data_IF_203759534114
#
_entry.id   IF_203759534114
#
_cell.length_a   1.000
_cell.length_b   1.000
_cell.length_c   1.000
_cell.angle_alpha   90.00
_cell.angle_beta   90.00
_cell.angle_gamma   90.00
#
_symmetry.space_group_name_H-M   'P 1'
#
loop_
_entity.id
_entity.type
_entity.pdbx_description
1 polymer ?
#
# COMPACT_ATOMS: atom_id res chain seq x y z
N UNK A 1 -1.84 30.28 0.71
CA UNK A 1 -1.57 28.68 0.41
C UNK A 1 -1.22 27.83 1.52
N UNK A 2 -2.83 27.12 1.83
CA UNK A 2 -2.57 26.22 3.35
C UNK A 2 -2.07 25.41 2.78
N UNK A 3 -0.58 25.20 3.13
CA UNK A 3 0.41 24.05 2.88
C UNK A 3 0.57 23.47 4.58
N UNK A 4 0.91 22.09 4.96
CA UNK A 4 1.48 21.05 5.77
C UNK A 4 2.57 20.94 5.26
N UNK A 5 4.00 20.78 5.84
CA UNK A 5 5.44 20.63 5.48
C UNK A 5 5.92 19.72 6.86
N UNK A 6 6.52 18.38 6.23
CA UNK A 6 7.23 17.62 7.41
C UNK A 6 8.36 17.51 6.55
N UNK A 7 9.43 17.73 7.28
CA UNK A 7 10.90 17.44 6.78
C UNK A 7 11.54 15.70 7.60
N UNK A 8 12.02 15.24 6.41
CA UNK A 8 12.72 13.65 6.77
C UNK A 8 13.34 13.76 8.22
N UNK A 9 14.07 14.37 8.87
CA UNK A 9 14.81 15.27 9.92
C UNK A 9 13.71 14.91 11.72
N UNK A 10 12.45 15.74 10.84
CA UNK A 10 11.27 15.50 12.15
C UNK A 10 10.70 13.83 12.22
N UNK A 11 10.54 12.94 11.16
CA UNK A 11 10.47 11.62 10.57
C UNK A 11 11.64 10.24 11.75
N UNK A 12 12.77 11.07 11.67
CA UNK A 12 13.93 10.18 12.26
C UNK A 12 13.68 10.55 13.71
N UNK A 13 13.23 11.00 14.15
CA UNK A 13 12.63 11.31 15.69
C UNK A 13 11.90 9.78 16.06
N UNK A 14 11.07 9.58 15.23
CA UNK A 14 10.44 8.32 15.83
C UNK A 14 11.05 6.97 15.86
N UNK A 15 11.85 6.68 14.97
CA UNK A 15 12.84 5.21 15.30
C UNK A 15 13.82 5.24 16.46
N UNK A 16 13.60 4.25 17.09
CA UNK A 16 14.31 4.08 18.30
C UNK A 16 15.42 3.12 18.25
N UNK A 17 16.45 3.79 19.06
CA UNK A 17 18.16 3.53 18.92
C UNK A 17 17.94 1.81 18.16
N UNK A 18 17.38 1.14 18.74
CA UNK A 18 17.29 -0.26 18.42
C UNK A 18 17.08 -0.42 17.08
N UNK A 19 15.49 0.31 16.58
CA UNK A 19 15.05 0.61 15.32
C UNK A 19 16.02 0.76 13.98
N UNK A 20 16.94 1.77 14.15
CA UNK A 20 17.95 2.60 14.07
C UNK A 20 19.62 1.19 14.08
N UNK A 21 19.80 0.48 14.60
CA UNK A 21 20.45 -0.34 14.48
C UNK A 21 20.22 -1.49 13.81
N UNK A 22 18.91 -2.10 13.63
CA UNK A 22 18.54 -3.14 12.81
C UNK A 22 18.77 -2.49 11.54
N UNK A 23 17.98 -1.43 11.24
CA UNK A 23 18.01 -0.75 9.83
C UNK A 23 19.09 -0.77 9.07
N UNK A 24 20.40 -0.35 9.89
CA UNK A 24 21.74 -0.09 9.49
C UNK A 24 22.41 -1.67 9.78
N UNK A 25 21.95 -2.52 10.07
CA UNK A 25 22.56 -3.71 9.94
C UNK A 25 22.04 -4.61 8.63
N UNK A 26 20.45 -4.15 8.11
CA UNK A 26 19.92 -4.61 6.88
C UNK A 26 20.56 -3.65 6.60
N UNK A 27 20.85 -2.87 5.96
CA UNK A 27 21.46 -2.18 4.67
C UNK A 27 23.11 -2.58 4.68
N UNK A 28 23.90 -3.12 5.64
CA UNK A 28 24.89 -3.18 5.91
C UNK A 28 25.27 -4.61 5.04
N UNK A 29 23.62 -5.81 5.35
CA UNK A 29 24.03 -7.18 4.31
C UNK A 29 23.60 -6.79 2.84
N UNK A 30 22.43 -5.73 2.73
CA UNK A 30 22.00 -5.28 1.25
C UNK A 30 23.45 -4.87 0.78
N UNK A 31 24.15 -3.97 0.98
CA UNK A 31 25.42 -3.68 0.58
C UNK A 31 26.34 -4.57 0.23
N UNK A 32 26.38 -5.77 0.82
CA UNK A 32 27.20 -7.04 0.32
C UNK A 32 26.50 -7.81 -0.54
N UNK A 33 25.07 -7.99 -0.55
CA UNK A 33 25.03 -8.23 -1.93
C UNK A 33 24.93 -7.66 -2.86
N UNK A 34 24.81 -5.81 -3.16
CA UNK A 34 24.98 -5.32 -4.22
C UNK A 34 26.75 -5.34 -4.70
N UNK A 35 27.65 -5.58 -4.43
CA UNK A 35 28.56 -6.46 -4.79
C UNK A 35 28.62 -7.22 -5.27
N UNK A 36 27.90 -8.23 -4.93
CA UNK A 36 27.45 -9.57 -5.78
C UNK A 36 26.93 -9.43 -6.98
N UNK A 37 26.19 -8.56 -7.07
CA UNK A 37 24.84 -8.17 -8.13
C UNK A 37 26.01 -7.24 -9.34
N UNK A 38 27.06 -6.36 -8.33
CA UNK A 38 27.91 -6.05 -9.86
C UNK A 38 28.62 -6.70 -10.26
N UNK A 39 29.19 -7.83 -9.88
CA UNK A 39 29.88 -9.34 -10.15
C UNK A 39 29.32 -9.77 -11.23
N UNK A 40 27.88 -10.15 -10.92
CA UNK A 40 27.27 -10.78 -11.27
C UNK A 40 26.74 -10.32 -12.77
N UNK A 41 26.74 -9.00 -12.65
CA UNK A 41 26.28 -8.02 -14.30
C UNK A 41 27.59 -7.73 -15.35
N UNK A 42 28.64 -8.32 -14.51
CA UNK A 42 29.76 -8.27 -15.48
C UNK A 42 30.89 -9.47 -16.13
N UNK A 43 30.34 -10.75 -15.11
CA UNK A 43 30.63 -12.05 -15.45
C UNK A 43 30.06 -12.36 -16.69
N UNK A 44 31.48 -12.82 -17.61
CA UNK A 44 30.91 -13.73 -18.54
C UNK A 44 31.12 -15.66 -18.61
N UNK A 45 31.33 -15.88 -17.56
CA UNK A 45 32.15 -17.49 -17.08
C UNK A 45 30.57 -18.34 -16.17
N UNK A 46 30.91 -19.31 -16.32
CA UNK A 46 29.97 -20.04 -15.64
C UNK A 46 29.85 -20.32 -13.99
N UNK A 47 31.47 -20.70 -13.85
CA UNK A 47 31.86 -20.82 -12.36
C UNK A 47 32.08 -19.59 -11.53
N UNK A 48 32.23 -18.83 -12.00
CA UNK A 48 32.41 -17.21 -11.19
C UNK A 48 31.13 -16.87 -11.16
N UNK A 49 30.13 -16.80 -11.88
CA UNK A 49 28.14 -16.73 -11.47
C UNK A 49 27.83 -17.43 -10.71
N UNK A 50 27.97 -19.23 -10.49
CA UNK A 50 27.32 -20.14 -9.48
C UNK A 50 27.66 -19.50 -8.27
N UNK A 51 29.42 -19.31 -7.92
CA UNK A 51 29.69 -18.73 -6.49
C UNK A 51 28.84 -17.50 -6.00
N UNK A 52 29.16 -16.52 -7.12
CA UNK A 52 27.84 -15.21 -6.27
C UNK A 52 26.84 -15.58 -6.14
N UNK A 53 25.98 -16.68 -7.13
CA UNK A 53 24.60 -16.94 -6.99
C UNK A 53 24.29 -17.58 -5.39
N UNK A 54 25.61 -17.93 -5.48
CA UNK A 54 25.03 -19.15 -4.11
C UNK A 54 25.39 -17.92 -2.22
N UNK A 55 26.46 -16.85 -2.56
CA UNK A 55 26.70 -15.82 -1.52
C UNK A 55 25.37 -14.95 -1.67
N UNK A 56 24.38 -14.68 -2.63
CA UNK A 56 23.40 -14.12 -3.07
C UNK A 56 22.49 -14.67 -1.70
N UNK A 57 22.18 -16.14 -2.34
CA UNK A 57 21.22 -17.14 -1.68
C UNK A 57 21.75 -16.78 -0.40
N UNK A 58 23.17 -17.02 0.59
CA UNK A 58 23.08 -16.67 1.83
C UNK A 58 22.94 -15.60 2.48
N UNK A 59 23.11 -14.42 1.57
CA UNK A 59 22.96 -12.57 2.27
C UNK A 59 21.21 -12.83 2.55
N UNK A 60 20.82 -13.55 1.56
CA UNK A 60 19.12 -13.18 1.50
C UNK A 60 18.54 -13.99 2.49
N UNK A 61 19.07 -15.54 2.41
CA UNK A 61 18.42 -16.29 3.98
C UNK A 61 18.82 -15.31 4.96
N UNK A 62 20.26 -15.10 5.63
CA UNK A 62 19.87 -13.63 6.59
C UNK A 62 19.03 -12.83 6.55
N UNK A 63 19.31 -11.97 5.41
CA UNK A 63 18.02 -10.90 5.71
C UNK A 63 16.91 -11.26 5.92
N UNK A 64 16.52 -12.17 5.10
CA UNK A 64 15.17 -12.83 5.15
C UNK A 64 14.56 -13.26 6.67
N UNK A 65 15.59 -14.13 7.46
CA UNK A 65 15.58 -14.17 8.71
C UNK A 65 15.70 -13.11 10.08
N UNK A 66 16.41 -12.12 9.60
CA UNK A 66 15.87 -10.63 10.59
C UNK A 66 15.17 -10.20 10.66
N UNK A 67 14.56 -10.20 9.00
CA UNK A 67 13.49 -9.44 8.79
C UNK A 67 12.17 -9.87 9.14
N UNK A 68 12.23 -11.53 9.21
CA UNK A 68 10.97 -12.17 10.43
C UNK A 68 10.84 -11.75 11.53
N UNK A 69 12.33 -11.92 12.38
CA UNK A 69 12.70 -11.88 13.76
C UNK A 69 12.71 -10.38 14.00
N UNK A 70 12.70 -9.33 13.31
CA UNK A 70 12.19 -7.45 13.71
C UNK A 70 10.74 -7.71 13.70
N UNK A 71 10.06 -8.15 12.55
CA UNK A 71 8.30 -8.23 12.68
C UNK A 71 8.30 -9.04 13.43
N UNK A 72 8.46 -10.12 13.74
CA UNK A 72 7.72 -10.85 14.86
C UNK A 72 7.65 -9.88 16.40
N UNK A 73 8.32 -9.21 16.22
CA UNK A 73 9.05 -8.31 18.06
C UNK A 73 8.09 -6.84 17.44
N UNK A 74 7.41 -6.88 16.45
CA UNK A 74 6.12 -5.59 16.38
C UNK A 74 4.96 -6.26 15.50
N UNK A 75 4.20 -6.76 16.33
CA UNK A 75 2.82 -7.45 15.47
C UNK A 75 2.12 -6.35 14.71
N UNK A 76 1.99 -5.46 14.57
CA UNK A 76 1.55 -4.48 14.10
C UNK A 76 2.00 -4.11 12.91
N UNK A 77 3.12 -5.06 12.51
CA UNK A 77 3.98 -4.89 10.63
C UNK A 77 3.29 -6.14 10.56
N UNK A 78 2.83 -6.25 9.24
CA UNK A 78 2.20 -7.98 9.17
C UNK A 78 2.37 -7.98 7.63
N UNK A 79 3.36 -9.06 7.12
CA UNK A 79 4.04 -9.44 6.16
C UNK A 79 3.62 -10.28 5.64
N UNK A 80 2.61 -10.38 4.67
CA UNK A 80 1.84 -11.27 3.94
C UNK A 80 2.68 -12.55 3.75
N UNK A 81 4.16 -12.61 3.34
CA UNK A 81 4.88 -14.19 2.55
C UNK A 81 5.46 -14.15 4.21
N UNK A 82 5.53 -13.60 5.23
CA UNK A 82 5.62 -14.28 6.62
C UNK A 82 4.60 -14.77 7.69
N UNK A 83 3.44 -14.26 7.32
CA UNK A 83 2.29 -14.46 8.21
C UNK A 83 1.63 -15.56 7.59
N UNK A 84 1.51 -16.21 5.87
CA UNK A 84 0.65 -17.22 5.41
C UNK A 84 1.32 -18.03 5.85
N UNK A 85 0.59 -19.40 5.32
CA UNK A 85 1.46 -20.45 5.27
C UNK A 85 2.13 -20.87 3.92
N UNK A 86 3.59 -21.38 4.01
CA UNK A 86 4.18 -21.35 3.21
C UNK A 86 3.79 -21.96 1.57
N UNK A 87 2.88 -22.58 1.73
CA UNK A 87 2.21 -22.52 -0.02
C UNK A 87 1.60 -21.36 -0.39
N UNK A 88 1.27 -20.78 0.30
CA UNK A 88 0.86 -18.83 -0.37
C UNK A 88 2.41 -18.27 -0.30
N UNK A 89 3.52 -18.57 -0.54
CA UNK A 89 5.01 -17.57 -0.13
C UNK A 89 4.83 -17.07 -1.60
N UNK A 90 4.87 -18.09 -2.47
CA UNK A 90 4.67 -18.26 -3.54
C UNK A 90 4.08 -17.34 -4.53
N UNK A 91 3.08 -17.45 -4.43
CA UNK A 91 1.85 -16.05 -4.57
C UNK A 91 2.24 -14.71 -4.77
N UNK A 92 3.17 -14.44 -3.54
CA UNK A 92 3.26 -13.60 -3.05
C UNK A 92 4.63 -12.92 -4.31
N UNK A 93 5.66 -13.86 -3.62
CA UNK A 93 6.80 -13.82 -4.72
C UNK A 93 6.27 -13.65 -6.31
N UNK A 94 5.63 -14.55 -7.45
CA UNK A 94 5.08 -14.18 -8.27
C UNK A 94 4.26 -13.00 -8.52
N UNK A 95 3.73 -12.41 -8.05
CA UNK A 95 2.96 -11.15 -8.23
C UNK A 95 4.49 -9.90 -7.82
N UNK A 96 4.96 -10.39 -7.22
CA UNK A 96 6.14 -9.24 -7.22
C UNK A 96 7.34 -9.18 -8.32
N UNK A 97 7.71 -10.37 -8.55
CA UNK A 97 8.43 -10.82 -9.76
C UNK A 97 7.69 -10.25 -11.03
N UNK A 98 6.28 -10.01 -11.34
CA UNK A 98 5.88 -9.37 -12.22
C UNK A 98 5.91 -8.15 -12.11
N UNK A 99 5.42 -7.42 -11.19
CA UNK A 99 5.59 -6.00 -10.44
C UNK A 99 6.62 -5.71 -11.01
N UNK A 100 7.97 -6.11 -10.31
CA UNK A 100 9.45 -5.52 -10.65
C UNK A 100 10.26 -5.45 -11.97
N UNK A 101 9.30 -6.49 -12.71
CA UNK A 101 9.47 -6.46 -14.40
C UNK A 101 9.43 -5.38 -15.06
N UNK A 102 10.24 -4.50 -15.22
CA UNK A 102 10.37 -3.21 -16.16
C UNK A 102 9.45 -3.56 -17.67
N UNK A 103 9.33 -4.64 -18.15
CA UNK A 103 8.33 -4.66 -19.31
C UNK A 103 7.41 -5.20 -18.84
N UNK A 104 7.03 -5.60 -17.76
CA UNK A 104 5.48 -5.47 -17.12
C UNK A 104 4.82 -4.27 -17.84
N UNK A 105 3.81 -4.42 -18.68
CA UNK A 105 3.05 -3.26 -19.32
C UNK A 105 1.98 -2.55 -18.37
N UNK A 106 1.25 -1.85 -18.40
CA UNK A 106 0.70 -0.90 -17.80
C UNK A 106 -0.94 -2.08 -17.42
N UNK A 107 -1.08 -2.08 -18.49
CA UNK A 107 -2.38 -3.45 -18.04
C UNK A 107 -2.48 -4.79 -17.02
N UNK A 108 -1.16 -5.44 -17.56
CA UNK A 108 -0.62 -6.35 -17.05
C UNK A 108 -0.24 -5.77 -15.16
N UNK A 109 0.26 -4.93 -15.38
CA UNK A 109 0.73 -4.03 -14.16
C UNK A 109 -0.69 -3.63 -12.95
N UNK A 110 -1.36 -3.66 -13.88
CA UNK A 110 -2.84 -2.81 -12.98
C UNK A 110 -3.91 -4.09 -12.56
N UNK A 111 -3.66 -5.08 -13.47
CA UNK A 111 -4.07 -6.42 -12.79
C UNK A 111 -3.02 -6.96 -11.88
N UNK A 112 -1.87 -7.07 -11.76
CA UNK A 112 -1.21 -8.06 -10.27
C UNK A 112 -1.28 -6.90 -9.07
N UNK A 113 -1.77 -5.41 -9.40
CA UNK A 113 -1.98 -4.44 -8.49
C UNK A 113 -3.01 -4.78 -8.14
N UNK A 114 -3.95 -5.04 -8.73
CA UNK A 114 -5.48 -5.40 -8.24
C UNK A 114 -5.35 -7.05 -6.69
N UNK A 115 -4.49 -7.98 -7.82
CA UNK A 115 -4.57 -9.06 -6.64
C UNK A 115 -4.01 -9.02 -6.26
N UNK A 116 -2.57 -8.34 -5.65
CA UNK A 116 -1.93 -7.93 -4.65
C UNK A 116 -3.00 -7.01 -3.34
N UNK A 117 -4.17 -6.38 -3.64
CA UNK A 117 -4.93 -5.81 -2.83
C UNK A 117 -5.44 -6.73 -1.93
N UNK A 118 -6.06 -7.52 -3.12
CA UNK A 118 -6.97 -8.84 -2.96
C UNK A 118 -6.77 -9.59 -2.04
N UNK A 119 -5.37 -9.75 -2.06
CA UNK A 119 -4.47 -10.45 -0.77
C UNK A 119 -4.18 -9.82 0.24
N UNK A 120 -3.98 -8.45 0.25
CA UNK A 120 -3.67 -8.02 1.67
C UNK A 120 -5.11 -7.70 1.97
N UNK A 121 -6.49 -7.53 1.42
CA UNK A 121 -7.59 -7.52 2.04
C UNK A 121 -7.70 -8.72 2.87
N UNK A 122 -7.44 -10.06 2.03
CA UNK A 122 -7.64 -11.17 3.14
C UNK A 122 -7.05 -11.37 4.47
N UNK A 123 -5.46 -10.83 4.15
CA UNK A 123 -4.92 -10.52 5.42
C UNK A 123 -5.12 -9.55 6.31
N UNK A 124 -5.79 -8.57 6.25
CA UNK A 124 -6.36 -7.12 7.03
C UNK A 124 -7.43 -7.67 7.54
N UNK A 125 -8.21 -8.66 6.94
CA UNK A 125 -10.06 -8.63 7.55
C UNK A 125 -10.17 -9.88 7.67
N UNK A 126 -9.60 -10.97 6.81
CA UNK A 126 -9.91 -12.52 6.88
C UNK A 126 -9.64 -13.46 7.93
N UNK A 127 -8.64 -13.04 8.73
CA UNK A 127 -8.02 -13.85 10.25
C UNK A 127 -8.76 -14.12 11.31
N UNK A 128 -9.99 -13.29 11.44
CA UNK A 128 -11.26 -13.85 12.55
C UNK A 128 -11.70 -15.03 12.37
N UNK A 129 -11.76 -16.16 13.33
CA UNK A 129 -12.84 -17.13 13.29
C UNK A 129 -14.23 -16.41 13.66
N UNK A 130 -14.66 -16.19 12.70
CA UNK A 130 -16.05 -15.21 12.91
C UNK A 130 -17.08 -16.48 13.01
N UNK A 131 -17.46 -16.76 14.43
CA UNK A 131 -18.48 -17.99 14.77
C UNK A 131 -19.48 -17.74 14.19
N UNK A 132 -19.78 -16.17 14.00
CA UNK A 132 -21.29 -15.99 13.10
C UNK A 132 -20.89 -16.21 11.31
N UNK A 133 -21.82 -16.50 11.07
CA UNK A 133 -21.92 -16.61 9.49
C UNK A 133 -22.83 -15.17 8.98
N UNK A 134 -22.82 -14.83 7.72
CA UNK A 134 -23.26 -13.98 6.73
C UNK A 134 -23.68 -14.86 5.29
N UNK A 135 -25.02 -14.59 4.60
CA UNK A 135 -25.93 -14.96 3.43
C UNK A 135 -25.63 -13.76 2.64
N UNK A 136 -24.87 -14.35 1.44
CA UNK A 136 -26.09 -13.55 0.22
C UNK A 136 -26.79 -14.23 -0.09
N UNK A 137 -28.14 -13.48 -0.79
CA UNK A 137 -29.22 -14.40 -1.41
C UNK A 137 -29.38 -13.33 -2.51
N UNK A 138 -28.81 -13.57 -3.72
CA UNK A 138 -29.06 -12.59 -5.29
C UNK A 138 -29.72 -13.53 -5.42
N UNK A 139 -30.69 -12.78 -6.54
CA UNK A 139 -31.42 -13.37 -8.00
C UNK A 139 -30.72 -13.90 -8.99
N UNK A 140 -30.76 -15.21 -9.12
CA UNK A 140 -30.21 -15.77 -10.21
C UNK A 140 -30.24 -15.13 -11.36
N UNK A 141 -29.44 -14.78 -12.27
CA UNK A 141 -29.98 -14.01 -13.48
C UNK A 141 -30.43 -15.08 -14.32
N UNK A 142 -30.48 -16.22 -14.31
CA UNK A 142 -31.15 -17.24 -15.35
C UNK A 142 -32.27 -17.69 -14.79
N UNK A 143 -33.47 -17.06 -16.13
CA UNK A 143 -34.81 -17.07 -16.36
C UNK A 143 -35.23 -18.37 -16.29
N UNK A 144 -34.46 -19.60 -17.37
CA UNK A 144 -34.94 -20.49 -18.30
C UNK A 144 -33.80 -21.56 -17.50
N UNK A 145 -34.52 -23.29 -17.18
CA UNK A 145 -35.89 -23.34 -16.58
C UNK A 145 -36.58 -22.47 -16.00
N UNK A 146 -35.93 -21.96 -14.68
CA UNK A 146 -36.73 -20.80 -13.88
C UNK A 146 -36.07 -20.29 -13.10
N UNK A 147 -36.45 -19.09 -12.71
CA UNK A 147 -35.65 -18.22 -12.03
C UNK A 147 -35.63 -18.44 -10.35
N UNK A 148 -34.11 -18.62 -9.71
CA UNK A 148 -33.85 -19.22 -8.59
C UNK A 148 -33.79 -17.78 -7.79
N UNK A 149 -33.14 -18.45 -6.40
CA UNK A 149 -32.27 -17.85 -5.70
C UNK A 149 -30.82 -18.58 -5.23
N UNK A 150 -29.46 -17.91 -5.53
CA UNK A 150 -28.16 -18.72 -5.28
C UNK A 150 -27.76 -18.02 -3.52
N UNK A 151 -27.70 -19.05 -2.86
CA UNK A 151 -28.19 -18.83 -1.34
C UNK A 151 -26.24 -18.96 -1.04
N UNK A 152 -25.57 -17.93 -0.95
CA UNK A 152 -24.21 -17.86 -0.56
C UNK A 152 -23.89 -18.01 1.09
N UNK A 153 -22.74 -18.76 1.71
CA UNK A 153 -22.63 -18.39 3.02
C UNK A 153 -20.79 -17.99 2.94
N UNK A 154 -20.92 -16.56 3.64
CA UNK A 154 -20.11 -15.89 3.80
C UNK A 154 -19.70 -15.67 5.32
N UNK A 155 -17.86 -15.20 5.28
CA UNK A 155 -17.62 -14.64 6.53
C UNK A 155 -18.61 -13.62 7.11
N UNK A 156 -18.94 -13.41 8.13
CA UNK A 156 -19.54 -11.94 8.57
C UNK A 156 -17.86 -11.17 9.07
N UNK A 157 -18.21 -10.50 8.79
CA UNK A 157 -17.02 -8.96 8.82
C UNK A 157 -17.41 -8.24 8.68
N UNK A 158 -18.34 -7.77 8.58
CA UNK A 158 -19.47 -6.44 8.78
C UNK A 158 -18.79 -5.41 10.03
N UNK A 159 -19.15 -5.85 11.16
CA UNK A 159 -18.41 -4.91 12.24
C UNK A 159 -16.79 -4.48 12.16
N UNK A 160 -15.77 -5.33 11.03
CA UNK A 160 -14.68 -4.34 11.03
C UNK A 160 -15.07 -3.30 9.55
N UNK A 161 -15.74 -3.60 8.65
CA UNK A 161 -16.03 -2.71 7.14
C UNK A 161 -17.08 -1.33 7.28
N UNK A 162 -17.75 -1.70 8.59
CA UNK A 162 -19.35 -0.82 8.03
C UNK A 162 -18.68 0.65 9.11
N UNK A 163 -17.80 0.43 9.61
CA UNK A 163 -17.01 1.99 9.91
C UNK A 163 -15.96 2.76 9.65
N UNK A 164 -15.63 2.24 8.40
CA UNK A 164 -14.39 2.50 7.72
C UNK A 164 -14.32 3.57 6.98
N UNK A 165 -13.30 4.55 6.81
CA UNK A 165 -13.29 5.34 6.04
C UNK A 165 -11.90 5.20 5.31
N UNK A 166 -11.67 5.78 3.75
CA UNK A 166 -10.63 5.06 2.61
C UNK A 166 -10.28 6.62 3.15
N UNK A 167 -8.68 6.65 3.19
CA UNK A 167 -7.89 7.67 3.27
C UNK A 167 -6.81 7.48 1.74
N UNK A 168 -7.50 8.50 1.07
CA UNK A 168 -6.61 8.57 -0.05
C UNK A 168 -5.38 9.43 -0.75
N UNK A 169 -4.50 9.19 -0.48
CA UNK A 169 -2.86 10.14 -0.67
C UNK A 169 -2.83 10.10 -2.31
N UNK A 170 -3.34 11.11 -2.85
CA UNK A 170 -3.35 11.41 -4.63
C UNK A 170 -2.13 11.63 -4.75
N UNK A 171 -1.70 10.75 -5.81
CA UNK A 171 -2.36 10.32 -6.89
C UNK A 171 -2.00 8.69 -6.95
N UNK A 172 -1.15 8.28 -6.37
CA UNK A 172 -0.64 6.96 -7.02
C UNK A 172 -1.21 6.21 -5.78
N UNK A 173 -2.06 6.56 -4.90
CA UNK A 173 -3.11 5.44 -3.77
C UNK A 173 -4.62 5.44 -4.55
N UNK A 174 -5.08 6.15 -5.40
CA UNK A 174 -6.25 6.09 -6.10
C UNK A 174 -6.58 4.95 -6.72
N UNK A 175 -6.22 4.23 -7.31
CA UNK A 175 -6.27 2.94 -7.99
C UNK A 175 -6.47 1.68 -6.57
N UNK A 176 -5.49 1.79 -5.95
CA UNK A 176 -5.59 0.68 -4.56
C UNK A 176 -6.13 1.14 -3.65
N UNK A 177 -6.84 2.32 -3.38
CA UNK A 177 -7.86 2.71 -2.65
C UNK A 177 -9.10 2.51 -3.25
N UNK A 178 -9.46 2.33 -4.55
CA UNK A 178 -10.68 1.58 -5.21
C UNK A 178 -10.97 0.60 -5.22
N UNK A 179 -10.14 -0.34 -5.18
CA UNK A 179 -10.02 -2.03 -5.30
C UNK A 179 -10.20 -2.32 -3.62
N UNK A 180 -9.35 -1.73 -2.51
CA UNK A 180 -9.95 -2.45 -1.49
C UNK A 180 -11.49 -1.46 -1.21
N UNK A 181 -11.73 -0.56 -1.34
CA UNK A 181 -12.92 -0.24 -1.04
C UNK A 181 -14.15 -0.99 -1.94
N UNK A 182 -13.92 -1.32 -2.78
CA UNK A 182 -14.70 -2.35 -3.55
C UNK A 182 -14.67 -3.44 -2.75
N UNK A 183 -13.43 -4.11 -2.40
CA UNK A 183 -13.42 -5.34 -1.59
C UNK A 183 -14.43 -5.57 -0.25
N UNK A 184 -14.26 -4.33 0.68
CA UNK A 184 -15.25 -4.03 1.44
C UNK A 184 -16.63 -4.26 0.88
N UNK A 185 -17.14 -3.23 -0.01
CA UNK A 185 -18.98 -3.36 -1.08
C UNK A 185 -18.93 -4.41 -0.99
N UNK A 186 -18.32 -5.75 -1.40
CA UNK A 186 -18.54 -6.74 -1.74
C UNK A 186 -18.38 -7.98 -0.24
N UNK A 187 -17.85 -7.52 0.55
CA UNK A 187 -18.17 -8.34 1.72
C UNK A 187 -19.16 -7.39 2.59
N UNK A 188 -19.82 -6.81 2.28
CA UNK A 188 -20.44 -6.08 3.06
C UNK A 188 -21.98 -6.55 2.65
N UNK A 189 -22.84 -7.07 3.99
CA UNK A 189 -23.72 -7.52 4.10
C UNK A 189 -25.69 -6.94 3.81
N UNK A 190 -25.04 -5.11 3.95
CA UNK A 190 -25.56 -4.21 4.19
C UNK A 190 -25.36 -3.17 2.84
N UNK A 191 -24.32 -3.85 1.84
CA UNK A 191 -23.78 -2.90 0.81
C UNK A 191 -23.25 -1.85 1.17
N UNK A 192 -22.46 -1.69 2.05
CA UNK A 192 -21.74 -0.28 2.94
C UNK A 192 -20.81 -0.44 1.70
N UNK A 193 -20.72 1.45 1.79
CA UNK A 193 -19.96 1.76 0.83
C UNK A 193 -18.79 2.61 1.35
N UNK A 194 -18.09 2.36 1.58
CA UNK A 194 -16.52 3.09 2.26
C UNK A 194 -16.85 4.61 1.75
N UNK A 195 -16.90 6.03 2.52
CA UNK A 195 -16.15 7.01 2.23
C UNK A 195 -15.12 7.69 2.09
N UNK A 196 -14.67 8.12 1.35
CA UNK A 196 -13.60 8.88 0.55
C UNK A 196 -12.67 10.23 1.37
N UNK A 197 -12.11 10.10 2.08
CA UNK A 197 -11.19 11.52 2.35
C UNK A 197 -9.84 11.69 1.59
N UNK A 198 -9.56 12.91 0.73
CA UNK A 198 -8.84 12.46 -0.26
C UNK A 198 -7.50 14.02 0.22
N UNK A 199 -6.21 13.26 0.41
CA UNK A 199 -5.28 13.92 0.52
C UNK A 199 -4.30 13.90 -0.39
N UNK A 200 -4.22 15.69 -1.39
CA UNK A 200 -3.29 16.07 -1.86
C UNK A 200 -1.67 16.32 -1.34
N UNK A 201 -0.79 14.99 -0.92
CA UNK A 201 0.61 14.93 -0.65
C UNK A 201 1.52 14.74 -1.36
N UNK A 202 2.70 15.81 -1.70
CA UNK A 202 3.57 15.52 -2.69
C UNK A 202 4.75 15.33 -1.80
N UNK A 203 5.79 14.38 -2.53
CA UNK A 203 7.35 14.40 -2.03
C UNK A 203 8.27 15.13 -2.98
N UNK A 204 9.37 16.50 -2.20
CA UNK A 204 9.80 16.91 -2.71
C UNK A 204 11.46 15.81 -3.45
N UNK A 205 11.22 15.31 -4.76
CA UNK A 205 12.06 14.56 -5.68
C UNK A 205 13.03 14.68 -6.01
N UNK A 206 13.57 16.37 -5.67
CA UNK A 206 14.77 16.85 -5.96
C UNK A 206 15.37 17.05 -4.63
N UNK A 207 15.28 16.16 -3.56
CA UNK A 207 15.84 15.95 -2.21
C UNK A 207 16.37 14.83 -2.09
N UNK A 208 17.19 14.51 -1.01
CA UNK A 208 17.85 13.06 -0.45
C UNK A 208 16.95 12.58 0.68
N UNK A 209 16.83 11.63 0.84
CA UNK A 209 16.16 10.76 1.85
C UNK A 209 16.45 11.64 2.99
N UNK A 210 17.38 11.99 3.40
CA UNK A 210 17.63 12.84 4.81
C UNK A 210 17.16 14.04 4.74
N UNK A 211 17.19 14.08 3.51
CA UNK A 211 16.74 15.94 3.37
C UNK A 211 14.97 16.34 2.97
N UNK A 212 14.42 15.50 2.55
CA UNK A 212 13.43 14.68 1.81
C UNK A 212 12.07 15.76 2.59
N UNK A 213 11.59 16.11 1.75
CA UNK A 213 9.56 17.30 2.63
C UNK A 213 8.80 16.49 1.89
N UNK A 214 7.49 16.34 2.92
CA UNK A 214 6.38 16.26 2.63
C UNK A 214 5.77 17.09 2.42
N UNK A 215 4.91 17.30 1.51
CA UNK A 215 4.02 18.70 1.40
C UNK A 215 2.61 18.55 1.56
N UNK A 216 1.39 18.47 2.08
CA UNK A 216 0.22 18.35 2.06
C UNK A 216 -0.48 19.63 1.90
N UNK A 217 -1.27 19.06 0.33
CA UNK A 217 -1.49 20.72 0.20
C UNK A 217 -3.39 20.56 -0.09
N UNK A 218 -3.60 21.23 1.99
CA UNK A 218 -5.11 21.67 2.09
C UNK A 218 -6.08 22.40 0.94
N UNK A 219 -5.84 23.02 0.60
CA UNK A 219 -6.62 23.82 -0.52
C UNK A 219 -6.80 22.67 -2.17
N UNK A 220 -6.30 21.74 -1.92
CA UNK A 220 -6.68 20.38 -3.14
C UNK A 220 -6.52 19.33 -2.23
N UNK A 221 -7.05 19.22 -0.76
CA UNK A 221 -7.26 17.68 -0.01
C UNK A 221 -8.93 18.30 0.07
N UNK A 222 -9.34 17.51 0.18
CA UNK A 222 -10.93 16.97 0.74
C UNK A 222 -11.24 16.11 1.86
N UNK A 223 -11.49 16.17 2.88
CA UNK A 223 -11.83 15.79 4.22
C UNK A 223 -12.67 16.80 4.97
N UNK A 224 -13.54 15.77 6.28
CA UNK A 224 -13.77 16.70 7.17
C UNK A 224 -13.91 16.03 8.04
N UNK A 225 -12.94 16.63 9.28
CA UNK A 225 -12.48 15.82 10.61
C UNK A 225 -13.35 15.03 11.31
N UNK A 226 -14.43 15.78 11.60
CA UNK A 226 -15.90 15.05 11.81
C UNK A 226 -16.26 13.55 11.47
N UNK A 227 -15.86 13.22 10.18
CA UNK A 227 -16.16 12.31 9.62
C UNK A 227 -15.35 11.08 9.68
N UNK A 228 -13.85 11.42 10.14
CA UNK A 228 -12.82 10.88 10.49
C UNK A 228 -13.25 10.51 12.00
N UNK A 229 -13.76 11.23 12.68
CA UNK A 229 -13.33 10.51 14.18
C UNK A 229 -14.03 9.71 14.37
N UNK A 230 -13.53 8.54 15.41
CA UNK A 230 -13.86 7.32 15.79
C UNK A 230 -13.95 5.62 14.70
N UNK A 231 -13.13 6.83 13.50
CA UNK A 231 -13.34 5.42 12.13
C UNK A 231 -12.24 4.89 12.33
N UNK A 232 -12.13 3.86 11.27
CA UNK A 232 -11.73 2.79 11.64
C UNK A 232 -11.12 3.31 10.08
N UNK A 233 -9.86 4.21 9.91
CA UNK A 233 -9.41 4.84 9.13
C UNK A 233 -8.60 3.99 7.94
N UNK A 234 -8.37 3.69 6.42
CA UNK A 234 -7.53 2.76 5.64
C UNK A 234 -7.22 2.94 4.32
N UNK A 235 -5.63 3.33 4.44
CA UNK A 235 -4.76 3.99 3.69
C UNK A 235 -4.33 2.69 2.80
N UNK A 236 -4.50 2.77 1.14
CA UNK A 236 -3.95 1.97 0.56
C UNK A 236 -2.96 2.67 -0.57
N UNK A 237 -1.85 2.28 -0.72
CA UNK A 237 -0.84 3.20 -1.59
C UNK A 237 0.32 1.61 -1.89
N UNK A 238 0.56 1.57 -3.08
CA UNK A 238 1.52 0.49 -3.64
C UNK A 238 3.02 0.81 -3.29
N UNK A 239 3.08 1.88 -2.69
CA UNK A 239 4.44 1.80 -1.99
C UNK A 239 4.72 2.60 -0.60
N UNK A 240 5.51 1.69 0.38
CA UNK A 240 6.00 2.44 1.46
C UNK A 240 7.34 2.33 1.54
N UNK A 241 7.84 3.87 1.19
CA UNK A 241 9.47 3.50 0.71
C UNK A 241 9.84 3.98 2.41
N UNK A 242 9.53 5.44 2.94
CA UNK A 242 10.25 6.06 3.87
C UNK A 242 9.09 6.50 5.07
N UNK A 243 7.66 5.79 4.68
CA UNK A 243 6.47 6.23 5.78
C UNK A 243 6.28 7.51 5.67
N UNK A 244 6.97 8.37 4.58
CA UNK A 244 6.81 10.04 5.47
C UNK A 244 5.62 10.46 4.86
N UNK A 245 4.98 10.43 3.82
CA UNK A 245 3.70 10.57 3.26
C UNK A 245 2.48 10.17 4.36
N UNK A 246 2.39 9.25 4.62
CA UNK A 246 1.36 8.51 5.50
C UNK A 246 2.05 9.15 6.53
N UNK A 247 2.61 9.10 7.30
CA UNK A 247 2.67 9.99 8.77
C UNK A 247 2.44 11.36 8.81
N UNK A 248 2.76 12.33 7.77
CA UNK A 248 2.57 13.36 7.90
C UNK A 248 1.15 13.75 7.49
N UNK A 249 0.15 12.67 6.83
CA UNK A 249 -1.42 13.10 6.74
C UNK A 249 -1.91 12.26 8.21
N UNK A 250 -2.01 11.39 8.80
CA UNK A 250 -1.75 10.89 10.03
C UNK A 250 -1.77 12.04 10.56
N UNK A 251 -0.48 12.33 11.11
CA UNK A 251 -0.02 13.20 12.24
C UNK A 251 -0.92 15.09 12.05
N UNK A 252 -1.36 15.00 10.68
CA UNK A 252 -1.53 16.34 10.50
C UNK A 252 -3.42 16.40 11.32
N UNK A 253 -4.18 15.08 10.93
CA UNK A 253 -5.51 14.86 11.07
C UNK A 253 -5.97 14.62 12.59
N UNK A 254 -4.49 13.90 13.24
CA UNK A 254 -4.39 13.98 14.97
C UNK A 254 -4.24 15.36 15.68
N UNK A 255 -3.94 16.15 14.48
CA UNK A 255 -3.47 17.38 15.11
C UNK A 255 -5.05 18.27 15.28
N UNK A 256 -5.75 18.32 14.11
CA UNK A 256 -7.23 18.49 13.78
C UNK A 256 -7.86 18.17 15.66
N UNK A 257 -7.15 16.68 16.47
CA UNK A 257 -8.12 16.90 17.14
C UNK A 257 -8.82 15.55 17.02
N UNK A 258 -9.16 15.09 15.69
CA UNK A 258 -9.48 13.66 15.47
C UNK A 258 -8.88 12.78 15.82
N UNK A 259 -9.41 11.75 16.34
CA UNK A 259 -9.10 10.30 17.37
C UNK A 259 -9.63 9.03 16.04
N UNK A 260 -9.04 8.76 15.49
CA UNK A 260 -9.41 7.47 14.55
C UNK A 260 -9.33 6.22 15.76
N UNK A 261 -10.83 5.06 15.96
CA UNK A 261 -10.25 4.18 16.17
C UNK A 261 -9.37 3.47 15.76
N UNK A 262 -9.10 3.19 14.52
CA UNK A 262 -7.58 2.29 14.12
C UNK A 262 -7.55 3.05 12.87
N UNK A 263 -5.73 2.58 12.65
CA UNK A 263 -5.67 3.09 11.16
C UNK A 263 -4.87 1.57 10.58
N UNK A 264 -5.40 1.87 9.38
CA UNK A 264 -4.52 0.74 8.91
C UNK A 264 -4.23 0.87 7.44
N UNK A 265 -3.48 0.76 7.52
CA UNK A 265 -2.17 0.96 5.98
C UNK A 265 -2.25 -0.29 5.13
N UNK A 266 -2.43 -0.70 3.73
CA UNK A 266 -1.88 -1.62 3.16
C UNK A 266 -1.22 -1.24 2.11
N UNK A 267 -0.10 -2.07 1.40
CA UNK A 267 0.63 -1.54 1.05
C UNK A 267 1.04 -2.68 0.36
N UNK A 268 1.46 -2.74 -1.19
CA UNK A 268 2.32 -4.22 -1.89
C UNK A 268 3.81 -3.93 -1.45
N UNK A 269 4.28 -3.10 -1.28
CA UNK A 269 6.01 -3.19 -0.93
C UNK A 269 5.98 -1.87 -0.03
N UNK A 270 7.02 -2.64 0.90
CA UNK A 270 7.31 -1.72 2.10
C UNK A 270 8.95 -1.67 2.10
N UNK A 271 9.83 -0.66 2.41
CA UNK A 271 11.10 -0.83 2.76
C UNK A 271 10.97 -1.14 4.58
N UNK A 272 11.52 -1.61 5.33
CA UNK A 272 12.00 -1.92 6.65
C UNK A 272 11.41 -0.66 7.51
N UNK A 273 12.48 0.73 6.69
CA UNK A 273 13.01 1.89 7.85
C UNK A 273 10.97 2.48 7.73
N UNK A 274 10.78 2.14 6.53
CA UNK A 274 9.32 2.80 6.14
C UNK A 274 8.30 2.64 6.77
N UNK A 275 7.54 1.24 7.27
CA UNK A 275 7.15 0.24 7.73
C UNK A 275 7.42 0.67 9.40
N UNK A 276 8.49 -0.07 9.79
CA UNK A 276 8.85 0.82 11.35
C UNK A 276 8.89 2.10 12.16
N UNK A 277 8.81 3.26 11.02
CA UNK A 277 8.63 4.68 11.28
C UNK A 277 6.79 4.78 11.53
N UNK A 278 6.46 4.34 10.39
CA UNK A 278 4.77 4.50 10.17
C UNK A 278 4.05 3.83 11.82
N UNK A 279 4.21 2.42 12.33
CA UNK A 279 4.26 2.16 13.02
C UNK A 279 4.45 2.53 14.65
N UNK A 280 5.66 3.35 14.59
CA UNK A 280 6.31 4.31 15.77
C UNK A 280 5.51 5.51 15.98
N UNK A 281 5.36 6.35 14.96
CA UNK A 281 4.61 7.43 14.46
C UNK A 281 3.55 7.56 14.91
N UNK A 282 2.25 6.38 14.52
CA UNK A 282 0.85 6.08 14.87
C UNK A 282 0.71 5.02 15.88
N UNK A 283 0.23 5.38 16.96
CA UNK A 283 -0.04 4.21 17.66
C UNK A 283 -0.96 3.28 17.31
N UNK A 284 -2.16 3.74 16.96
CA UNK A 284 -2.89 2.97 16.54
C UNK A 284 -3.11 2.25 14.91
N UNK A 285 -1.69 2.17 14.45
CA UNK A 285 -1.56 1.86 13.42
C UNK A 285 -1.26 0.45 12.92
N UNK A 286 -1.92 -0.47 11.83
CA UNK A 286 -1.45 -1.30 11.66
C UNK A 286 -0.68 -1.13 10.43
N UNK A 287 0.47 -1.52 9.66
CA UNK A 287 1.20 -1.76 8.37
C UNK A 287 0.82 -2.87 7.67
N UNK A 288 0.08 -3.39 6.92
CA UNK A 288 -0.19 -4.74 6.12
C UNK A 288 0.60 -4.53 4.74
N UNK A 289 2.02 -5.41 4.83
CA UNK A 289 2.51 -5.51 3.30
C UNK A 289 2.93 -6.87 2.77
N UNK A 290 2.39 -6.60 1.15
CA UNK A 290 2.31 -7.88 0.37
C UNK A 290 3.91 -8.32 0.57
N UNK A 291 5.06 -7.58 0.31
CA UNK A 291 6.49 -7.78 0.30
C UNK A 291 7.20 -6.48 1.14
N UNK A 292 8.22 -6.88 1.99
CA UNK A 292 9.43 -6.01 2.73
C UNK A 292 10.64 -6.41 1.75
N UNK A 293 10.96 -5.22 1.67
CA UNK A 293 12.15 -5.02 0.93
C UNK A 293 13.30 -4.62 2.15
N UNK A 294 14.40 -4.97 1.77
CA UNK A 294 15.89 -4.37 2.57
C UNK A 294 16.36 -3.08 2.98
N UNK A 295 16.34 -2.15 2.19
CA UNK A 295 16.99 -1.06 1.88
C UNK A 295 16.20 0.28 1.05
N UNK A 296 16.35 1.43 1.19
CA UNK A 296 16.73 2.51 0.44
C UNK A 296 17.74 2.75 -0.19
N UNK A 297 17.93 3.10 -1.34
CA UNK A 297 18.74 4.33 -1.76
C UNK A 297 18.92 5.90 -1.34
N UNK A 298 20.13 6.13 -1.67
CA UNK A 298 19.83 7.75 -1.06
C UNK A 298 18.75 9.10 -1.71
N UNK A 299 18.13 8.31 -2.89
CA UNK A 299 16.86 9.22 -3.28
C UNK A 299 15.42 8.44 -3.14
N UNK A 300 15.56 7.93 -1.48
CA UNK A 300 14.45 6.95 -0.74
C UNK A 300 13.57 6.37 -1.90
N UNK A 301 14.39 5.67 -2.91
CA UNK A 301 13.62 4.71 -3.68
C UNK A 301 13.94 3.18 -3.01
N UNK A 302 12.85 2.62 -2.83
CA UNK A 302 12.85 1.21 -2.27
C UNK A 302 13.76 0.07 -2.93
N UNK A 303 14.64 -0.43 -2.59
CA UNK A 303 15.55 -1.36 -3.18
C UNK A 303 15.26 -2.71 -2.61
N UNK A 304 14.81 -3.77 -4.34
CA UNK A 304 14.77 -3.40 -5.46
C UNK A 304 14.21 -2.88 -5.56
N UNK A 305 12.66 -2.61 -5.08
CA UNK A 305 11.79 -2.03 -5.36
C UNK A 305 11.34 -2.07 -6.74
N UNK A 306 9.96 -1.44 -6.86
CA UNK A 306 9.03 -1.57 -8.48
C UNK A 306 9.43 -0.76 -9.23
N UNK A 307 10.32 0.79 -9.03
CA UNK A 307 10.07 1.66 -9.42
C UNK A 307 9.14 2.72 -9.06
N UNK A 308 8.74 3.86 -9.99
CA UNK A 308 7.79 4.49 -9.60
C UNK A 308 5.98 3.86 -10.00
N UNK A 309 5.59 3.27 -8.73
CA UNK A 309 4.32 2.81 -9.00
C UNK A 309 3.42 3.25 -9.62
N UNK A 310 3.01 5.24 -9.01
CA UNK A 310 2.15 5.54 -9.77
C UNK A 310 2.01 6.04 -10.69
N UNK A 311 3.54 6.45 -11.85
CA UNK A 311 3.42 6.53 -13.50
C UNK A 311 3.60 5.21 -13.80
N UNK A 312 3.84 3.68 -13.19
CA UNK A 312 2.83 2.63 -14.02
C UNK A 312 1.98 2.58 -13.79
N UNK A 313 0.73 2.75 -12.78
CA UNK A 313 -0.88 2.32 -12.73
C UNK A 313 -0.83 3.53 -13.42
N UNK A 314 -0.31 5.00 -13.82
CA UNK A 314 -1.20 6.14 -13.89
C UNK A 314 -0.93 6.79 -15.07
N UNK A 315 0.48 6.45 -15.42
CA UNK A 315 1.45 7.06 -16.94
C UNK A 315 1.97 7.91 -15.91
N UNK A 316 3.13 8.63 -16.80
CA UNK A 316 3.72 9.31 -16.61
C UNK A 316 3.25 10.99 -16.50
N UNK A 317 3.81 11.98 -15.55
CA UNK A 317 2.42 13.34 -16.05
C UNK A 317 3.13 13.63 -17.48
N UNK A 318 2.74 14.04 -18.03
CA UNK A 318 2.93 15.42 -19.14
C UNK A 318 3.06 16.78 -18.64
N UNK A 319 3.83 17.37 -18.75
CA UNK A 319 3.39 19.17 -18.27
C UNK A 319 2.66 19.87 -18.74
N UNK A 320 2.70 19.11 -20.20
CA UNK A 320 1.42 19.87 -21.41
C UNK A 320 0.01 19.55 -21.21
N UNK A 321 0.32 18.37 -20.45
CA UNK A 321 -1.35 17.78 -20.37
C UNK A 321 -1.09 16.47 -19.11
N UNK A 322 -1.66 17.00 -18.29
CA UNK A 322 -2.10 16.22 -16.86
C UNK A 322 -3.63 15.49 -17.33
N UNK A 323 -3.22 14.33 -16.74
CA UNK A 323 -4.20 13.55 -17.02
C UNK A 323 -5.72 13.67 -16.73
N UNK A 324 -6.55 13.56 -16.60
CA UNK A 324 -8.04 13.97 -16.02
C UNK A 324 -8.52 12.99 -15.12
N UNK A 325 -8.79 12.62 -14.20
CA UNK A 325 -9.60 12.03 -13.15
C UNK A 325 -10.99 11.09 -13.92
N UNK A 326 -11.69 11.81 -14.99
CA UNK A 326 -12.15 10.69 -15.92
C UNK A 326 -11.58 9.91 -16.58
N UNK A 327 -10.38 10.08 -17.10
CA UNK A 327 -9.21 9.52 -17.77
C UNK A 327 -8.59 8.22 -16.87
N UNK A 328 -7.96 8.72 -16.29
CA UNK A 328 -7.90 7.76 -15.04
C UNK A 328 -8.51 6.22 -14.88
N UNK A 329 -9.88 6.90 -14.46
CA UNK A 329 -11.30 6.28 -13.96
C UNK A 329 -11.50 5.36 -15.17
N UNK A 330 -11.89 5.91 -16.56
CA UNK A 330 -11.86 5.37 -17.84
C UNK A 330 -10.62 4.12 -18.06
N UNK A 331 -9.50 4.39 -17.38
CA UNK A 331 -8.73 3.39 -18.08
C UNK A 331 -8.80 2.21 -16.72
N UNK A 332 -9.56 2.25 -15.36
CA UNK A 332 -9.55 1.10 -14.49
C UNK A 332 -10.75 0.75 -14.46
N UNK A 333 -11.60 0.76 -15.70
CA UNK A 333 -12.88 0.16 -16.89
C UNK A 333 -13.98 0.60 -16.00
N UNK A 334 -15.17 0.16 -16.69
CA UNK A 334 -16.58 1.18 -16.03
C UNK A 334 -17.21 0.62 -15.02
N UNK A 335 -17.35 -0.45 -14.58
CA UNK A 335 -17.86 -1.04 -12.73
C UNK A 335 -17.18 -0.46 -12.04
N UNK A 336 -15.93 -0.59 -11.69
CA UNK A 336 -15.29 0.42 -10.69
C UNK A 336 -15.55 2.40 -10.78
N UNK A 337 -15.69 2.85 -11.54
CA UNK A 337 -15.83 4.09 -12.25
C UNK A 337 -17.60 4.43 -11.62
N UNK A 338 -18.24 3.51 -12.11
CA UNK A 338 -20.22 3.26 -11.95
C UNK A 338 -19.78 3.69 -10.21
N UNK A 339 -19.70 2.79 -9.48
CA UNK A 339 -19.66 2.64 -8.21
C UNK A 339 -19.55 3.94 -7.44
N UNK A 340 -18.28 5.03 -7.70
CA UNK A 340 -18.05 6.13 -7.34
C UNK A 340 -18.46 6.98 -7.87
N UNK A 341 -19.20 7.23 -8.76
CA UNK A 341 -19.75 8.31 -9.64
C UNK A 341 -19.81 9.65 -8.73
N UNK A 342 -20.85 9.55 -8.13
CA UNK A 342 -21.36 10.70 -7.17
C UNK A 342 -19.80 11.00 -5.88
N UNK A 343 -18.94 10.43 -5.54
CA UNK A 343 -18.16 10.94 -4.74
C UNK A 343 -16.93 11.23 -5.43
N UNK A 344 -16.73 10.87 -6.81
CA UNK A 344 -15.13 11.23 -8.09
C UNK A 344 -16.11 12.40 -8.20
N UNK A 345 -17.19 12.91 -8.86
CA UNK A 345 -17.72 14.02 -8.95
C UNK A 345 -17.08 15.13 -7.56
N UNK A 346 -17.32 14.68 -6.80
CA UNK A 346 -16.74 15.64 -5.45
C UNK A 346 -15.04 15.89 -5.67
N UNK A 347 -14.39 14.80 -5.86
CA UNK A 347 -12.86 14.65 -6.40
C UNK A 347 -12.82 16.02 -7.16
N UNK A 348 -13.09 15.82 -8.52
CA UNK A 348 -13.18 16.83 -9.75
C UNK A 348 -13.64 18.18 -9.05
N UNK A 349 -14.30 18.45 -8.09
CA UNK A 349 -15.18 19.92 -8.00
C UNK A 349 -13.69 20.47 -7.28
N UNK A 350 -13.57 19.61 -6.32
CA UNK A 350 -12.58 19.86 -5.09
C UNK A 350 -11.02 19.77 -5.47
N UNK A 351 -10.67 18.48 -6.14
CA UNK A 351 -9.19 18.83 -5.94
C UNK A 351 -8.32 19.18 -7.65
N UNK A 352 -9.19 18.90 -8.48
CA UNK A 352 -9.26 19.68 -9.95
C UNK A 352 -9.69 21.25 -10.72
N UNK A 353 -10.47 21.65 -10.02
CA UNK A 353 -11.06 22.84 -10.04
C UNK A 353 -12.09 23.00 -11.30
N UNK A 354 -12.61 21.72 -11.46
CA UNK A 354 -13.54 22.02 -12.50
C UNK A 354 -14.40 21.61 -12.45
#
# INVERSE_FOLDING_TARGET
>A
MNKVVLKAQDLDGYLTDDDRAMIDRMDGLYRKAMLSFSILSAARGDAGRKKEESNLISLYNEMGSLMQEICKAEPRIQVYSFETAPEHHGEASRLIAKLRDIDTQRQEFMYYTQRAYELLFGLAFGGAKSENKNYLIPRTPVTMPVQNFAVHKIPNIDDRIDNTVMCVMLRGALLPSMIVSKEIQEFSSKGYVTPFALFKIKRDDTKNESTMEYVLDLDRSYFRPEELDGKDLIFADPMNATGGSLVTVVKYILDLGVKPKSVKFLTIISALKGALRAVRAVENMTVYTLWMDPALNEMAYIMPGLGDAGDRINGKDMDDRPRDMIQLIADYGSGIASLYRAQIRTIEETVLRR
#
